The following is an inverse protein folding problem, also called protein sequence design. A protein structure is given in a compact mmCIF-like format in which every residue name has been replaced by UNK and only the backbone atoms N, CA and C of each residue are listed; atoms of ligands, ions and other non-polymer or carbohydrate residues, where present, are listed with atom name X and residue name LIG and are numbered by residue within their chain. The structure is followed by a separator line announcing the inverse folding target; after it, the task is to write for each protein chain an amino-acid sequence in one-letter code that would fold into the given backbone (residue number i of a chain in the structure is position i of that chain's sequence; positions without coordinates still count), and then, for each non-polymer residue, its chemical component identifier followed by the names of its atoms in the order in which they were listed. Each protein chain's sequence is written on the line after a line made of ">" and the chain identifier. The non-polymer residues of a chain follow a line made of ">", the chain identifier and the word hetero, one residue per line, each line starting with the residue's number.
data_IF_250485397009
#
_entry.id   IF_250485397009
#
_cell.length_a   1.000
_cell.length_b   1.000
_cell.length_c   1.000
_cell.angle_alpha   90.00
_cell.angle_beta   90.00
_cell.angle_gamma   90.00
#
_symmetry.space_group_name_H-M   'P 1'
#
loop_
_entity.id
_entity.type
_entity.pdbx_description
1 polymer ?
#
# COMPACT_ATOMS: atom_id res chain seq x y z
N UNK A 1 3.97 -17.37 -4.92
CA UNK A 1 5.33 -16.59 -4.73
C UNK A 1 4.77 -15.38 -5.09
N UNK A 2 5.03 -14.83 -3.88
CA UNK A 2 4.63 -13.13 -4.24
C UNK A 2 5.63 -11.98 -5.08
N UNK A 3 5.02 -12.47 -6.18
CA UNK A 3 5.93 -11.95 -6.91
C UNK A 3 6.65 -10.38 -7.25
N UNK A 4 6.43 -9.91 -6.15
CA UNK A 4 7.52 -8.52 -5.42
C UNK A 4 8.45 -8.62 -4.47
N UNK A 5 8.41 -9.69 -3.95
CA UNK A 5 9.67 -10.35 -2.98
C UNK A 5 10.96 -9.72 -3.70
N UNK A 6 12.00 -9.08 -2.74
CA UNK A 6 13.33 -8.46 -3.28
C UNK A 6 13.19 -7.18 -4.21
N UNK A 7 12.43 -6.59 -4.50
CA UNK A 7 11.44 -5.27 -5.08
C UNK A 7 12.54 -4.49 -3.86
N UNK A 8 13.90 -3.24 -4.78
CA UNK A 8 14.55 -2.58 -3.75
C UNK A 8 13.53 -1.35 -3.35
N UNK A 9 13.67 -1.24 -2.03
CA UNK A 9 12.67 0.03 -1.55
C UNK A 9 13.74 0.69 -0.46
N UNK A 10 13.27 2.52 -0.40
CA UNK A 10 13.55 3.34 0.01
C UNK A 10 13.10 4.08 0.86
N UNK A 11 13.48 3.75 2.58
CA UNK A 11 12.36 4.26 3.62
C UNK A 11 13.32 5.71 3.90
N UNK A 12 12.45 6.97 4.15
CA UNK A 12 13.01 8.06 4.63
C UNK A 12 12.18 8.29 5.61
N UNK A 13 13.61 8.59 7.16
CA UNK A 13 12.98 9.00 8.33
C UNK A 13 13.77 10.49 8.60
N UNK A 14 12.24 11.51 8.54
CA UNK A 14 13.31 12.97 8.49
C UNK A 14 14.28 13.10 7.01
N UNK A 15 15.53 13.75 7.81
CA UNK A 15 16.98 13.33 6.45
C UNK A 15 17.85 12.24 6.48
N UNK A 16 17.17 10.65 7.32
CA UNK A 16 17.90 9.84 6.88
C UNK A 16 16.95 8.65 5.96
N UNK A 17 17.95 8.47 4.80
CA UNK A 17 17.46 7.35 3.84
C UNK A 17 18.07 6.36 3.99
N UNK A 18 17.56 5.19 4.19
CA UNK A 18 17.75 3.55 4.34
C UNK A 18 17.20 2.94 3.36
N UNK A 19 18.32 2.27 2.70
CA UNK A 19 17.88 1.56 1.51
C UNK A 19 17.46 -0.05 1.97
N UNK A 20 16.97 -0.67 1.16
CA UNK A 20 16.50 -2.18 1.73
C UNK A 20 15.73 -2.92 0.59
N UNK A 21 15.01 -3.66 1.19
CA UNK A 21 14.69 -4.94 -0.04
C UNK A 21 12.84 -4.92 0.75
N UNK A 22 11.80 -5.06 -0.01
CA UNK A 22 10.69 -5.94 0.36
C UNK A 22 10.82 -6.91 0.16
N UNK A 23 10.42 -7.71 1.51
CA UNK A 23 10.68 -9.83 1.67
C UNK A 23 9.17 -9.76 1.35
N UNK A 24 8.06 -9.40 1.92
CA UNK A 24 6.72 -9.87 1.47
C UNK A 24 5.79 -8.92 1.79
N UNK A 25 4.37 -9.26 1.40
CA UNK A 25 3.35 -8.01 1.57
C UNK A 25 2.60 -9.29 2.03
N UNK A 26 1.87 -8.38 3.18
CA UNK A 26 0.91 -9.26 4.16
C UNK A 26 -0.92 -8.89 3.95
N UNK A 27 -1.34 -9.10 4.66
CA UNK A 27 -2.85 -8.85 5.19
C UNK A 27 -3.13 -7.29 4.81
N UNK A 28 -4.14 -7.22 4.71
CA UNK A 28 -4.70 -5.87 4.78
C UNK A 28 -5.76 -5.59 6.21
N UNK A 29 -5.61 -4.55 6.63
CA UNK A 29 -7.09 -4.17 7.36
C UNK A 29 -7.79 -2.45 7.14
N UNK A 30 -9.00 -2.91 7.84
CA UNK A 30 -9.85 -1.80 7.30
C UNK A 30 -9.87 -0.49 8.13
N UNK A 31 -9.11 0.72 8.32
CA UNK A 31 -9.07 1.23 9.36
C UNK A 31 -10.51 2.52 9.14
N UNK A 32 -11.19 2.51 10.11
CA UNK A 32 -11.98 3.65 10.61
C UNK A 32 -11.54 5.10 9.90
N UNK A 33 -12.54 5.38 8.89
CA UNK A 33 -12.42 6.79 8.38
C UNK A 33 -12.17 7.77 9.64
N UNK A 34 -12.02 9.35 9.39
CA UNK A 34 -12.38 10.30 10.23
C UNK A 34 -13.37 10.56 10.26
N UNK A 35 -14.70 11.07 11.02
CA UNK A 35 -16.76 11.27 10.72
C UNK A 35 -16.74 11.95 9.49
N UNK A 36 -17.65 11.18 8.61
CA UNK A 36 -17.64 12.24 7.16
C UNK A 36 -16.57 11.58 5.99
N UNK A 37 -15.69 10.50 6.49
CA UNK A 37 -14.86 10.04 5.16
C UNK A 37 -14.77 8.87 5.20
N UNK A 38 -14.65 7.78 4.26
CA UNK A 38 -14.44 6.63 4.04
C UNK A 38 -13.72 6.00 4.75
N UNK A 39 -13.95 4.95 5.22
CA UNK A 39 -12.43 3.73 5.74
C UNK A 39 -11.26 4.14 4.92
N UNK A 40 -10.37 4.12 5.34
CA UNK A 40 -9.14 3.52 4.58
C UNK A 40 -8.64 2.09 4.55
N UNK A 41 -7.61 1.71 3.73
CA UNK A 41 -7.12 0.23 3.80
C UNK A 41 -5.91 -0.07 3.87
N UNK A 42 -5.44 0.21 4.31
CA UNK A 42 -4.16 -0.44 4.68
C UNK A 42 -3.30 -1.78 4.09
N UNK A 43 -2.39 -1.91 3.88
CA UNK A 43 -1.28 -2.90 3.53
C UNK A 43 -0.54 -3.10 4.12
N UNK A 44 -0.52 -4.43 4.54
CA UNK A 44 1.21 -4.64 5.19
C UNK A 44 2.65 -4.85 4.06
N UNK A 45 3.19 -4.71 4.36
CA UNK A 45 5.04 -4.43 3.74
C UNK A 45 6.05 -4.81 4.74
N UNK A 46 6.40 -6.41 4.64
CA UNK A 46 7.67 -6.69 5.62
C UNK A 46 8.87 -6.33 4.82
N UNK A 47 9.68 -5.20 5.46
CA UNK A 47 10.86 -4.78 4.72
C UNK A 47 12.01 -5.15 5.44
N UNK A 48 13.14 -4.97 4.58
CA UNK A 48 14.68 -6.12 4.93
C UNK A 48 15.41 -4.85 4.96
N UNK A 49 15.92 -4.37 5.86
CA UNK A 49 17.15 -3.42 5.28
C UNK A 49 18.08 -3.79 5.82
N UNK A 50 18.82 -5.22 5.64
CA UNK A 50 19.57 -5.65 5.54
C UNK A 50 20.00 -5.89 7.14
N UNK A 51 21.90 -6.41 7.52
CA UNK A 51 22.08 -6.97 8.28
C UNK A 51 22.17 -6.02 10.01
N UNK A 52 21.66 -4.84 9.96
CA UNK A 52 21.53 -4.16 11.13
C UNK A 52 20.52 -3.94 11.67
N UNK A 53 19.13 -4.51 10.90
CA UNK A 53 17.89 -4.91 11.62
C UNK A 53 16.73 -6.00 11.23
N UNK A 54 16.39 -5.88 12.54
CA UNK A 54 15.03 -6.90 12.24
C UNK A 54 14.21 -6.56 10.90
N UNK A 55 13.83 -7.22 10.53
CA UNK A 55 12.56 -6.88 9.37
C UNK A 55 11.28 -6.18 9.98
N UNK A 56 10.95 -5.29 9.37
CA UNK A 56 10.53 -3.79 9.67
C UNK A 56 9.44 -3.95 8.84
N UNK A 57 8.37 -3.96 9.73
CA UNK A 57 6.71 -4.02 9.20
C UNK A 57 6.19 -2.64 8.87
N UNK A 58 5.59 -2.48 8.31
CA UNK A 58 4.99 -1.15 7.86
C UNK A 58 2.84 -1.22 7.28
N UNK A 59 2.94 -0.46 7.54
CA UNK A 59 1.28 -0.31 6.77
C UNK A 59 0.44 1.01 5.96
N UNK A 60 0.61 0.57 4.49
CA UNK A 60 0.58 1.77 3.70
C UNK A 60 -0.63 1.69 3.56
N UNK A 61 -1.37 2.88 3.02
CA UNK A 61 -2.89 3.32 2.64
C UNK A 61 -2.62 3.02 1.41
N UNK A 62 -3.19 2.00 0.62
CA UNK A 62 -3.74 1.73 -0.81
C UNK A 62 -4.46 2.64 -1.01
N UNK A 63 -3.96 3.22 -2.48
CA UNK A 63 -4.22 4.15 -3.17
C UNK A 63 -6.01 3.75 -3.07
N UNK A 64 -6.96 4.68 -3.28
CA UNK A 64 -7.94 4.34 -3.66
C UNK A 64 -8.46 4.15 -4.64
N UNK A 65 -8.31 2.77 -5.22
CA UNK A 65 -8.68 2.74 -6.85
C UNK A 65 -10.09 3.71 -7.41
N UNK A 66 -9.44 4.51 -8.09
CA UNK A 66 -10.51 5.47 -9.09
C UNK A 66 -10.78 4.44 -10.12
N UNK A 67 -11.98 3.48 -9.51
CA UNK A 67 -12.90 3.04 -10.68
C UNK A 67 -13.25 4.44 -11.61
N UNK A 68 -12.35 4.42 -12.48
CA UNK A 68 -13.88 5.79 -13.28
C UNK A 68 -14.72 5.12 -13.19
N UNK A 69 -15.46 5.81 -12.74
CA UNK A 69 -17.34 5.82 -12.27
C UNK A 69 -17.53 5.53 -14.18
N UNK A 70 -17.92 4.35 -14.28
CA UNK A 70 -18.58 3.87 -15.69
C UNK A 70 -19.48 5.10 -15.91
N UNK A 71 -19.34 5.43 -17.25
CA UNK A 71 -19.85 6.33 -17.66
C UNK A 71 -21.65 5.64 -18.03
N UNK A 72 -22.26 6.21 -17.36
CA UNK A 72 -23.73 5.64 -18.02
C UNK A 72 -23.16 5.60 -19.37
N UNK A 73 -24.10 3.99 -19.72
CA UNK A 73 -23.92 3.53 -20.95
C UNK A 73 -25.06 4.59 -21.61
N UNK A 74 -25.17 5.26 -23.02
CA UNK A 74 -26.25 5.80 -23.52
C UNK A 74 -26.64 4.60 -24.40
N UNK A 75 -27.29 3.58 -23.65
CA UNK A 75 -28.26 2.70 -24.79
C UNK A 75 -29.87 3.40 -25.28
N UNK A 76 -29.81 3.91 -26.02
CA UNK A 76 -31.04 4.26 -26.95
C UNK A 76 -32.34 3.93 -26.23
N UNK A 77 -33.48 4.86 -26.22
CA UNK A 77 -34.78 4.97 -26.29
C UNK A 77 -34.87 4.31 -28.01
N UNK A 78 -35.75 3.26 -28.28
CA UNK A 78 -36.40 2.84 -28.97
C UNK A 78 -37.58 1.89 -28.70
#
# INVERSE_FOLDING_TARGET
>A
MDSCSGTPVSLTLGQRRIEGVLRAVGEFVEMPGAPGSPARRLRNLILDFGPACAPVEVWLAEPESHELAAAPSPSSRS
#
